data_IF_920168424667
#
_entry.id   IF_920168424667
#
_cell.length_a   1.000
_cell.length_b   1.000
_cell.length_c   1.000
_cell.angle_alpha   90.00
_cell.angle_beta   90.00
_cell.angle_gamma   90.00
#
_symmetry.space_group_name_H-M   'P 1'
#
loop_
_entity.id
_entity.type
_entity.pdbx_description
1 polymer ?
#
# COMPACT_ATOMS: atom_id res chain seq x y z
N UNK A 1 8.12 -2.35 -4.82
CA UNK A 1 7.62 -3.80 -5.09
C UNK A 1 6.83 -3.37 -6.65
N UNK A 2 5.93 -4.59 -6.70
CA UNK A 2 4.92 -4.37 -8.01
C UNK A 2 4.09 -5.19 -8.20
N UNK A 3 3.13 -4.22 -8.32
CA UNK A 3 1.44 -5.01 -9.03
C UNK A 3 1.98 -6.19 -9.90
N UNK A 4 1.13 -7.48 -9.70
CA UNK A 4 0.77 -8.19 -10.85
C UNK A 4 1.09 -8.00 -12.50
N UNK A 5 -0.01 -6.42 -12.91
CA UNK A 5 0.75 -6.17 -14.10
C UNK A 5 1.92 -5.54 -14.23
N UNK A 6 3.10 -5.62 -13.44
CA UNK A 6 4.10 -5.08 -13.57
C UNK A 6 4.31 -3.41 -12.93
N UNK A 7 3.34 -2.89 -12.77
CA UNK A 7 3.26 -1.57 -12.09
C UNK A 7 4.20 -1.33 -10.89
N UNK A 8 4.89 -0.43 -10.38
CA UNK A 8 5.70 0.20 -9.15
C UNK A 8 3.87 0.38 -8.81
N UNK A 9 4.08 0.20 -7.26
CA UNK A 9 3.33 1.03 -6.15
C UNK A 9 4.34 1.69 -5.78
N UNK A 10 2.87 2.58 -5.78
CA UNK A 10 2.94 4.68 -5.18
C UNK A 10 1.95 4.74 -4.11
N UNK A 11 2.43 6.00 -3.22
CA UNK A 11 1.69 6.12 -2.36
C UNK A 11 0.55 7.05 -3.23
N UNK A 12 -0.82 6.59 -2.89
CA UNK A 12 -1.92 7.37 -3.08
C UNK A 12 -2.32 6.33 -4.12
N UNK A 13 -1.39 5.14 -4.23
CA UNK A 13 -2.55 4.21 -5.44
C UNK A 13 -3.62 3.41 -4.88
N UNK A 14 -5.26 3.31 -5.44
CA UNK A 14 -6.40 2.83 -5.16
C UNK A 14 -6.25 1.54 -5.47
N UNK A 15 -5.94 0.64 -4.71
CA UNK A 15 -5.63 -1.13 -4.53
C UNK A 15 -7.68 -1.46 -4.28
N UNK A 16 -7.84 -2.83 -5.16
CA UNK A 16 -8.56 -4.06 -4.37
C UNK A 16 -7.78 -4.90 -3.40
N UNK A 17 -8.55 -5.34 -2.99
CA UNK A 17 -7.74 -6.32 -1.33
C UNK A 17 -8.75 -7.98 -1.67
N UNK A 18 -7.96 -9.17 -1.59
CA UNK A 18 -8.39 -10.13 -1.92
C UNK A 18 -9.98 -10.43 -1.24
N UNK A 19 -10.11 -9.65 -0.21
CA UNK A 19 -11.62 -9.92 0.33
C UNK A 19 -12.51 -9.12 -0.52
N UNK A 20 -12.81 -8.80 -1.24
CA UNK A 20 -13.13 -7.92 -2.27
C UNK A 20 -13.30 -6.46 -1.83
N UNK A 21 -12.63 -5.32 -0.77
CA UNK A 21 -12.58 -4.16 -0.20
C UNK A 21 -11.70 -3.64 -0.75
N UNK A 22 -11.48 -2.48 -0.85
CA UNK A 22 -10.94 -1.75 -1.42
C UNK A 22 -10.62 -0.70 -0.32
N UNK A 23 -8.80 -0.35 -0.74
CA UNK A 23 -7.90 0.44 -0.07
C UNK A 23 -7.12 1.19 -0.71
N UNK A 24 -6.58 2.50 -0.29
CA UNK A 24 -5.27 3.13 -0.63
C UNK A 24 -3.74 2.82 -0.32
N UNK A 25 -3.10 2.91 -0.62
CA UNK A 25 -1.44 2.76 -0.71
C UNK A 25 -1.17 4.31 -0.04
N UNK A 26 -1.04 3.76 1.24
CA UNK A 26 -0.63 5.23 2.39
C UNK A 26 0.84 5.00 2.83
N UNK A 27 1.25 3.87 2.22
CA UNK A 27 2.91 3.95 2.76
C UNK A 27 3.85 2.64 1.74
N UNK A 28 4.85 3.18 1.22
CA UNK A 28 5.77 2.14 0.73
C UNK A 28 7.23 2.27 1.40
N UNK A 29 7.47 1.33 2.80
CA UNK A 29 8.29 0.92 3.23
C UNK A 29 9.88 0.89 2.20
N UNK A 30 9.64 0.09 1.45
CA UNK A 30 11.14 -0.40 0.57
C UNK A 30 11.34 1.17 -0.10
N UNK A 31 10.56 2.01 -0.10
CA UNK A 31 11.25 3.17 -1.06
C UNK A 31 10.99 4.67 -0.24
N UNK A 32 11.17 4.11 1.28
CA UNK A 32 10.59 5.43 2.09
C UNK A 32 9.66 6.55 1.57
N UNK A 33 8.56 6.21 0.81
CA UNK A 33 7.26 6.47 0.71
C UNK A 33 6.25 6.98 1.05
N UNK A 34 5.77 7.73 1.84
CA UNK A 34 4.44 8.15 3.19
C UNK A 34 3.70 9.12 2.80
N UNK A 35 2.14 8.91 2.57
CA UNK A 35 1.56 9.83 2.31
C UNK A 35 1.38 10.65 4.15
N UNK A 36 0.89 12.03 3.59
CA UNK A 36 1.71 13.44 4.08
C UNK A 36 1.11 12.79 6.52
N UNK A 37 0.12 12.31 6.80
CA UNK A 37 -0.37 11.60 7.80
C UNK A 37 0.26 10.27 8.38
N UNK A 38 1.40 9.55 7.56
CA UNK A 38 2.25 8.79 8.34
C UNK A 38 3.54 8.84 7.79
N UNK A 39 4.35 8.34 8.66
CA UNK A 39 5.90 8.91 8.94
C UNK A 39 6.51 7.22 8.76
N UNK A 40 7.88 7.77 8.29
CA UNK A 40 8.30 6.83 8.23
C UNK A 40 8.98 6.10 8.97
N UNK A 41 9.85 6.98 10.21
CA UNK A 41 9.96 6.50 11.70
C UNK A 41 8.77 5.39 12.46
N UNK A 42 7.48 5.86 12.14
CA UNK A 42 6.70 5.18 13.07
C UNK A 42 6.66 3.67 12.55
N UNK A 43 7.21 3.46 11.22
CA UNK A 43 7.37 2.52 10.36
C UNK A 43 7.90 1.53 10.29
N UNK A 44 9.33 2.16 10.53
CA UNK A 44 10.60 2.05 9.97
C UNK A 44 11.12 0.11 10.76
N UNK A 45 10.49 -0.32 12.05
CA UNK A 45 10.91 -1.27 12.41
C UNK A 45 9.98 -2.31 11.35
N UNK A 46 9.24 -2.19 11.03
CA UNK A 46 8.74 -2.98 9.83
C UNK A 46 9.78 -3.78 9.22
N UNK A 47 10.45 -2.91 8.38
CA UNK A 47 12.12 -2.53 7.53
C UNK A 47 11.20 -3.19 6.06
N UNK A 48 10.08 -3.88 5.84
CA UNK A 48 9.94 -3.55 4.26
C UNK A 48 7.93 -3.57 4.07
N UNK A 49 7.78 -3.52 3.32
CA UNK A 49 6.23 -3.46 2.69
C UNK A 49 5.90 -2.30 2.26
N UNK A 50 4.53 -2.73 2.43
CA UNK A 50 3.53 -1.54 1.82
C UNK A 50 2.23 -1.35 3.15
N UNK A 51 1.97 0.09 3.27
CA UNK A 51 0.59 0.19 3.76
C UNK A 51 -0.32 0.34 2.92
N UNK A 52 -1.53 -0.34 3.57
CA UNK A 52 -3.09 -0.19 3.08
C UNK A 52 -3.72 0.71 4.06
N UNK A 53 -4.22 1.57 3.73
CA UNK A 53 -5.51 2.28 4.99
C UNK A 53 -6.79 1.40 3.60
N UNK A 54 -7.36 0.70 4.13
CA UNK A 54 -8.95 0.36 3.91
C UNK A 54 -10.13 1.26 4.03
N UNK A 55 -10.87 0.40 3.64
CA UNK A 55 -12.08 1.23 3.54
C UNK A 55 -12.93 1.47 5.02
N UNK A 56 -12.67 0.19 5.93
CA UNK A 56 -13.23 0.45 7.11
C UNK A 56 -12.11 0.94 8.00
N UNK A 57 -11.39 1.88 7.49
CA UNK A 57 -10.01 2.68 8.56
C UNK A 57 -9.18 2.06 9.01
N UNK A 58 -9.16 0.54 8.93
CA UNK A 58 -8.34 -0.77 9.13
C UNK A 58 -7.16 -0.14 8.47
N UNK A 59 -6.08 0.16 8.99
CA UNK A 59 -4.74 -0.33 8.17
C UNK A 59 -3.78 -1.61 8.22
N UNK A 60 -3.53 -2.16 6.81
CA UNK A 60 -3.24 -3.12 6.84
C UNK A 60 -1.71 -3.02 5.98
N UNK A 61 -1.07 -3.94 6.95
CA UNK A 61 0.70 -3.78 6.48
C UNK A 61 0.88 -5.32 5.84
N UNK A 62 1.36 -4.77 4.47
CA UNK A 62 1.61 -6.01 3.26
C UNK A 62 3.46 -6.21 3.43
N UNK A 63 3.90 -6.84 4.24
CA UNK A 63 5.29 -7.30 3.86
C UNK A 63 6.02 -7.49 2.45
N UNK A 64 5.08 -8.30 2.13
CA UNK A 64 5.15 -8.89 0.14
C UNK A 64 4.10 -7.88 -0.58
N UNK A 65 3.87 -8.20 -1.47
CA UNK A 65 2.99 -7.90 -2.22
C UNK A 65 2.16 -9.19 -2.86
N UNK A 66 0.96 -9.05 -1.75
CA UNK A 66 -0.42 -10.55 -2.04
C UNK A 66 -0.63 -10.36 -3.97
N UNK A 67 -0.87 -11.80 -4.45
CA UNK A 67 -1.40 -11.76 -5.73
C UNK A 67 -2.73 -11.44 -5.77
N UNK A 68 -3.34 -11.04 -4.80
CA UNK A 68 -4.95 -10.90 -4.39
C UNK A 68 -4.95 -9.21 -4.25
N UNK A 69 -4.39 -8.23 -4.66
CA UNK A 69 -3.69 -6.94 -4.45
C UNK A 69 -3.48 -6.17 -5.92
N UNK A 70 -4.66 -5.60 -5.90
CA UNK A 70 -4.97 -5.16 -7.48
C UNK A 70 -5.26 -3.61 -8.08
N UNK A 71 -3.93 -2.89 -8.53
CA UNK A 71 -4.44 -1.75 -8.56
C UNK A 71 -5.65 -1.28 -9.34
N UNK A 72 -6.44 -0.54 -8.33
CA UNK A 72 -7.81 -0.02 -9.50
C UNK A 72 -7.56 1.12 -10.03
N UNK A 73 -6.66 2.26 -9.46
CA UNK A 73 -6.90 3.62 -10.32
C UNK A 73 -5.49 4.17 -9.52
N UNK A 74 -5.24 5.04 -10.11
CA UNK A 74 -4.00 6.34 -9.66
C UNK A 74 -4.22 7.52 -10.04
N UNK A 75 -4.75 8.04 -9.08
CA UNK A 75 -4.63 9.79 -9.58
C UNK A 75 -3.33 10.57 -9.70
N UNK A 76 -3.17 10.62 -11.10
CA UNK A 76 -1.97 11.40 -11.53
C UNK A 76 -1.51 12.85 -11.23
#
# INVERSE_FOLDING_TARGET
MKYKNGEEVKVGDQVKLGSGDAGMVVGVIDTNSFARDYSAEEWAYLKTGLLILANDSALLHYPELDEDVELIARSV
#
